data_IF_581731615316
#
_entry.id   IF_581731615316
#
_cell.length_a   1.000
_cell.length_b   1.000
_cell.length_c   1.000
_cell.angle_alpha   90.00
_cell.angle_beta   90.00
_cell.angle_gamma   90.00
#
_symmetry.space_group_name_H-M   'P 1'
#
loop_
_entity.id
_entity.type
_entity.pdbx_description
1 polymer ?
#
# COMPACT_ATOMS: atom_id res chain seq x y z
N UNK A 1 9.28 11.92 -15.00
CA UNK A 1 8.62 11.63 -14.64
C UNK A 1 8.75 11.22 -12.62
N UNK A 2 7.92 11.20 -11.75
CA UNK A 2 7.41 11.46 -10.64
C UNK A 2 7.35 10.26 -9.94
N UNK A 3 7.10 9.65 -10.93
CA UNK A 3 6.51 7.88 -10.57
C UNK A 3 7.94 7.21 -9.44
N UNK A 4 9.53 7.08 -9.84
CA UNK A 4 10.27 6.74 -8.67
C UNK A 4 10.30 7.25 -7.09
N UNK A 5 10.00 8.30 -6.68
CA UNK A 5 9.78 8.92 -5.39
C UNK A 5 8.61 8.93 -4.74
N UNK A 6 7.45 7.99 -5.50
CA UNK A 6 6.43 7.63 -4.87
C UNK A 6 6.20 6.46 -4.78
N UNK A 7 7.10 5.61 -5.34
CA UNK A 7 7.27 4.17 -5.20
C UNK A 7 8.14 3.56 -4.32
N UNK A 8 9.06 4.66 -3.89
CA UNK A 8 9.94 4.91 -2.69
C UNK A 8 9.33 4.71 -1.45
N UNK A 9 8.51 5.71 -1.78
CA UNK A 9 7.27 5.95 -0.41
C UNK A 9 6.65 4.49 0.05
N UNK A 10 6.46 3.92 -0.68
CA UNK A 10 5.06 2.94 -0.64
C UNK A 10 6.38 1.60 0.03
N UNK A 11 7.34 1.35 -0.70
CA UNK A 11 8.69 0.65 0.14
C UNK A 11 8.79 1.35 1.53
N UNK A 12 9.13 2.45 1.81
CA UNK A 12 9.00 3.24 3.08
C UNK A 12 7.70 2.94 4.07
N UNK A 13 6.80 2.85 3.64
CA UNK A 13 5.49 2.94 4.25
C UNK A 13 5.61 1.54 5.43
N UNK A 14 5.48 0.20 4.99
CA UNK A 14 5.71 -0.43 5.87
C UNK A 14 6.68 -0.45 7.48
N UNK A 15 7.62 -0.25 6.92
CA UNK A 15 8.59 0.39 8.06
C UNK A 15 8.30 1.63 9.13
N UNK A 16 7.83 2.31 8.41
CA UNK A 16 7.48 3.69 9.53
C UNK A 16 5.74 2.86 10.04
N UNK A 17 4.84 1.89 9.83
CA UNK A 17 3.97 1.44 10.42
C UNK A 17 4.82 0.60 11.47
N UNK A 18 5.44 -0.02 11.34
CA UNK A 18 6.57 -0.63 12.21
C UNK A 18 6.49 0.04 13.57
N UNK A 19 7.48 1.26 13.22
CA UNK A 19 7.87 2.17 14.02
C UNK A 19 6.53 2.86 14.58
N UNK A 20 5.50 3.35 14.15
CA UNK A 20 4.54 3.60 14.51
C UNK A 20 3.54 3.15 15.73
N UNK A 21 3.27 1.47 15.29
CA UNK A 21 3.20 0.17 15.92
C UNK A 21 3.86 0.24 17.60
N UNK A 22 4.86 0.29 16.92
CA UNK A 22 5.91 0.21 18.44
C UNK A 22 5.67 1.58 19.49
N UNK A 23 5.85 2.65 18.76
CA UNK A 23 6.02 4.01 19.15
C UNK A 23 4.45 4.46 20.26
N UNK A 24 3.59 4.42 19.01
CA UNK A 24 2.69 5.11 19.45
C UNK A 24 1.35 3.74 19.86
N UNK A 25 1.77 2.48 19.77
CA UNK A 25 0.56 1.27 20.52
C UNK A 25 1.46 0.59 21.23
N UNK A 26 2.83 0.67 21.53
CA UNK A 26 3.53 -0.30 22.52
C UNK A 26 3.49 -1.45 21.96
N UNK A 27 3.55 -1.88 20.90
CA UNK A 27 3.30 -3.01 19.95
C UNK A 27 4.83 -3.97 20.13
N UNK A 28 4.65 -5.22 19.96
CA UNK A 28 6.04 -5.89 20.05
C UNK A 28 6.09 -6.65 19.24
N UNK A 29 7.54 -6.63 18.60
CA UNK A 29 7.53 -7.44 17.35
C UNK A 29 8.31 -9.02 18.02
N UNK A 30 7.49 -9.89 17.32
CA UNK A 30 8.06 -10.97 17.26
C UNK A 30 9.94 -11.71 16.50
N UNK A 31 10.34 -12.27 16.62
CA UNK A 31 11.90 -12.39 15.92
C UNK A 31 11.41 -12.36 14.37
N UNK A 32 10.51 -13.11 13.99
CA UNK A 32 10.57 -13.29 12.81
C UNK A 32 9.84 -12.02 11.98
N UNK A 33 9.38 -10.89 12.47
CA UNK A 33 8.84 -9.69 12.53
C UNK A 33 9.72 -8.51 12.65
N UNK A 34 10.68 -9.24 13.29
CA UNK A 34 11.98 -8.09 13.90
C UNK A 34 13.14 -8.53 12.12
N UNK A 35 13.14 -9.65 12.37
CA UNK A 35 14.37 -10.26 11.26
C UNK A 35 13.38 -9.40 10.02
N UNK A 36 12.14 -9.88 9.13
CA UNK A 36 11.39 -9.45 8.08
C UNK A 36 11.94 -7.57 8.21
N UNK A 37 11.50 -6.77 9.20
CA UNK A 37 11.50 -5.61 9.31
C UNK A 37 12.86 -5.38 9.42
N UNK A 38 13.87 -5.96 9.17
CA UNK A 38 15.59 -5.75 8.98
C UNK A 38 15.95 -5.81 7.56
N UNK A 39 15.46 -6.79 7.37
CA UNK A 39 15.70 -7.20 5.71
C UNK A 39 14.87 -6.16 4.41
N UNK A 40 14.07 -5.79 5.06
CA UNK A 40 13.16 -4.68 4.37
C UNK A 40 14.02 -3.22 4.58
N UNK A 41 14.05 -3.03 5.55
CA UNK A 41 15.25 -1.84 6.01
C UNK A 41 16.65 -1.78 5.29
N UNK A 42 16.97 -3.29 4.98
CA UNK A 42 18.07 -2.93 4.54
C UNK A 42 18.45 -2.74 3.09
N UNK A 43 17.19 -3.20 2.85
CA UNK A 43 16.90 -2.69 1.15
C UNK A 43 16.33 -1.76 0.58
N UNK A 44 15.10 -1.22 1.57
CA UNK A 44 14.79 0.33 1.40
C UNK A 44 15.80 1.05 1.40
N UNK A 45 17.06 0.74 2.11
CA UNK A 45 18.26 2.06 2.92
C UNK A 45 19.19 2.09 1.37
N UNK A 46 19.30 0.73 1.10
CA UNK A 46 20.19 0.58 -0.44
C UNK A 46 19.74 1.31 -1.37
N UNK A 47 17.86 1.25 -1.30
CA UNK A 47 17.58 2.18 -2.52
C UNK A 47 17.09 3.64 -2.58
N UNK A 48 17.55 3.96 -1.08
CA UNK A 48 17.64 5.48 -0.98
C UNK A 48 18.93 5.98 -1.56
N UNK A 49 20.33 4.92 -0.46
CA UNK A 49 21.64 5.49 -1.70
C UNK A 49 21.96 5.19 -3.11
N UNK A 50 21.04 4.43 -3.62
CA UNK A 50 20.83 4.79 -5.15
C UNK A 50 20.11 6.03 -5.81
N UNK A 51 19.26 6.52 -5.33
CA UNK A 51 18.30 7.39 -5.67
C UNK A 51 18.78 8.95 -5.01
N UNK A 52 19.73 8.58 -3.86
CA UNK A 52 20.60 10.16 -3.82
C UNK A 52 19.74 11.24 -3.12
N UNK A 53 18.51 11.39 -3.53
CA UNK A 53 17.74 12.28 -2.32
C UNK A 53 15.95 11.65 -2.21
N UNK A 54 16.08 12.22 -1.14
CA UNK A 54 14.49 11.93 -0.62
C UNK A 54 13.43 12.95 -1.02
N UNK A 55 12.28 12.79 -2.18
CA UNK A 55 11.59 14.32 -2.78
C UNK A 55 10.48 13.67 -1.57
N UNK A 56 9.71 14.98 -1.55
CA UNK A 56 8.48 15.27 -0.62
C UNK A 56 7.22 14.51 -0.95
N UNK A 57 7.43 13.62 -2.11
CA UNK A 57 6.51 12.76 -2.45
C UNK A 57 6.77 11.39 -1.94
N UNK A 58 7.62 10.67 -1.69
CA UNK A 58 8.26 9.72 -0.16
C UNK A 58 7.50 10.34 0.85
N UNK A 59 7.72 11.07 1.61
CA UNK A 59 7.47 11.32 2.71
C UNK A 59 5.88 11.51 3.03
N UNK A 60 5.44 12.07 1.75
CA UNK A 60 3.49 12.12 1.48
C UNK A 60 2.77 10.60 2.13
N UNK A 61 3.90 9.85 0.54
CA UNK A 61 2.83 8.28 1.16
C UNK A 61 3.11 7.88 2.43
N UNK A 62 4.58 7.46 2.68
CA UNK A 62 4.89 7.19 3.92
C UNK A 62 4.55 7.29 5.07
N UNK A 63 4.42 8.60 5.14
CA UNK A 63 3.75 9.28 6.38
C UNK A 63 2.14 9.34 6.25
N UNK A 64 1.87 10.01 5.35
CA UNK A 64 0.29 9.91 4.98
C UNK A 64 -0.49 8.98 5.72
N UNK A 65 -0.53 7.97 5.14
CA UNK A 65 -0.62 6.11 5.33
C UNK A 65 -0.85 6.26 6.71
N UNK A 66 0.40 6.18 7.43
CA UNK A 66 0.66 5.65 8.66
C UNK A 66 -0.08 6.81 9.43
N UNK A 67 0.18 8.38 9.28
CA UNK A 67 -0.33 9.11 10.13
C UNK A 67 -2.04 9.07 10.29
N UNK A 68 -3.09 8.84 8.96
CA UNK A 68 -4.04 8.43 8.97
C UNK A 68 -4.47 7.10 9.62
N UNK A 69 -3.97 5.87 9.64
CA UNK A 69 -4.35 4.61 10.40
C UNK A 69 -4.26 5.03 11.63
N UNK A 70 -2.48 5.66 12.16
CA UNK A 70 -2.98 6.03 13.85
C UNK A 70 -3.83 6.67 13.92
N UNK A 71 -4.03 7.91 13.71
CA UNK A 71 -4.86 8.64 13.96
C UNK A 71 -6.52 7.96 14.10
N UNK A 72 -7.26 7.37 13.43
CA UNK A 72 -7.86 6.31 13.08
C UNK A 72 -8.04 5.73 14.28
N UNK A 73 -7.54 4.93 14.41
CA UNK A 73 -7.30 4.05 15.67
C UNK A 73 -7.37 4.62 16.92
N UNK A 74 -6.27 5.49 17.01
CA UNK A 74 -6.43 6.64 18.82
C UNK A 74 -7.67 6.75 18.72
N UNK A 75 -8.65 7.60 17.73
CA UNK A 75 -9.86 8.27 17.37
C UNK A 75 -10.76 7.07 17.66
N UNK A 76 -10.37 5.86 17.44
CA UNK A 76 -11.39 4.48 17.83
C UNK A 76 -12.35 4.90 16.70
N UNK A 77 -12.55 5.04 15.41
CA UNK A 77 -12.73 5.10 14.51
C UNK A 77 -12.28 4.76 12.90
N UNK A 78 -11.58 3.41 13.55
CA UNK A 78 -11.53 2.56 12.13
C UNK A 78 -12.59 1.77 11.96
N UNK A 79 -13.34 1.92 11.61
CA UNK A 79 -14.60 1.37 11.36
C UNK A 79 -15.02 1.40 10.08
N UNK A 80 -15.47 0.30 9.45
CA UNK A 80 -16.54 0.62 7.98
C UNK A 80 -17.59 1.74 7.91
N UNK A 81 -17.83 1.90 9.57
CA UNK A 81 -18.97 3.20 8.37
C UNK A 81 -17.93 4.39 8.84
N UNK A 82 -16.91 4.43 9.32
CA UNK A 82 -15.93 5.53 9.00
C UNK A 82 -15.50 5.70 8.26
N UNK A 83 -15.16 4.23 7.42
CA UNK A 83 -14.64 4.38 6.00
C UNK A 83 -15.35 4.63 4.94
N UNK A 84 -16.97 4.39 5.52
CA UNK A 84 -18.22 4.95 4.36
C UNK A 84 -17.84 6.48 4.43
N UNK A 85 -18.01 7.08 5.54
CA UNK A 85 -17.96 8.57 5.59
C UNK A 85 -16.96 9.34 4.66
N UNK A 86 -15.52 8.74 4.77
CA UNK A 86 -14.23 9.23 4.27
C UNK A 86 -14.63 8.94 2.86
N UNK A 87 -15.09 8.20 2.18
CA UNK A 87 -15.20 8.00 0.95
C UNK A 87 -16.78 8.75 -0.16
N UNK A 88 -17.53 8.95 1.38
CA UNK A 88 -19.21 9.99 1.00
C UNK A 88 -18.15 11.95 1.28
N UNK A 89 -16.75 11.93 2.13
CA UNK A 89 -16.75 12.98 1.98
C UNK A 89 -15.60 13.35 0.44
N UNK A 90 -14.81 12.25 -0.36
CA UNK A 90 -14.01 12.48 -0.95
C UNK A 90 -14.89 12.59 -2.32
N UNK A 91 -16.20 11.78 -2.11
CA UNK A 91 -16.74 12.28 -3.64
C UNK A 91 -17.31 13.05 -4.36
N UNK A 92 -17.00 14.48 -3.49
CA UNK A 92 -17.64 15.58 -4.05
C UNK A 92 -16.31 16.09 -4.87
N UNK A 93 -14.87 15.79 -4.32
CA UNK A 93 -13.93 16.29 -4.97
C UNK A 93 -13.81 15.66 -6.21
N UNK A 94 -13.80 14.09 -6.09
CA UNK A 94 -13.53 13.24 -7.58
C UNK A 94 -14.94 13.82 -8.71
N UNK A 95 -16.17 13.94 -7.79
CA UNK A 95 -16.83 14.39 -9.17
C UNK A 95 -16.45 15.78 -9.74
N UNK A 96 -15.87 16.46 -9.21
CA UNK A 96 -14.98 17.79 -9.58
C UNK A 96 -13.94 17.65 -10.70
N UNK A 97 -13.22 16.96 -9.78
CA UNK A 97 -12.03 16.69 -11.09
C UNK A 97 -12.76 15.27 -12.26
N UNK A 98 -13.36 14.48 -11.86
CA UNK A 98 -13.89 13.65 -13.15
C UNK A 98 -14.49 14.91 -14.49
N UNK A 99 -15.34 16.08 -13.73
CA UNK A 99 -16.06 16.74 -14.87
C UNK A 99 -15.10 17.94 -15.25
N UNK A 100 -13.85 18.01 -14.79
CA UNK A 100 -12.87 19.28 -15.04
C UNK A 100 -11.89 18.29 -15.97
N UNK A 101 -11.64 16.89 -15.88
CA UNK A 101 -11.41 16.47 -16.95
C UNK A 101 -11.70 16.49 -18.43
N UNK A 102 -11.05 17.17 -19.10
CA UNK A 102 -11.35 17.84 -20.58
C UNK A 102 -11.99 16.12 -21.93
N UNK A 103 -11.31 15.38 -21.51
CA UNK A 103 -10.70 13.87 -21.95
C UNK A 103 -11.90 12.69 -21.54
N UNK A 104 -12.47 12.70 -20.26
CA UNK A 104 -13.11 11.73 -19.18
C UNK A 104 -14.53 11.35 -20.14
N UNK A 105 -15.03 12.31 -20.42
CA UNK A 105 -16.60 12.14 -21.07
C UNK A 105 -16.11 11.26 -22.35
N UNK A 106 -15.75 11.91 -23.10
CA UNK A 106 -15.35 11.55 -24.83
C UNK A 106 -15.12 9.89 -24.29
N UNK A 107 -13.67 10.02 -24.03
CA UNK A 107 -13.32 9.06 -24.04
C UNK A 107 -14.48 7.58 -23.44
N UNK A 108 -15.35 7.96 -22.79
CA UNK A 108 -16.00 6.52 -21.79
C UNK A 108 -17.43 6.58 -22.93
N UNK A 109 -17.72 7.55 -23.57
CA UNK A 109 -18.71 7.58 -24.60
C UNK A 109 -18.62 6.99 -26.13
N UNK A 110 -17.18 6.68 -26.46
CA UNK A 110 -16.89 6.79 -27.60
C UNK A 110 -16.34 4.95 -27.68
N UNK A 111 -16.43 5.14 -26.49
CA UNK A 111 -15.95 3.44 -25.72
C UNK A 111 -16.85 2.53 -24.73
N UNK A 112 -18.17 2.25 -25.14
CA UNK A 112 -19.34 1.80 -24.87
C UNK A 112 -18.68 0.79 -23.34
N UNK A 113 -17.86 -0.51 -23.90
CA UNK A 113 -17.17 -1.51 -23.40
C UNK A 113 -16.45 -0.84 -21.62
N UNK A 114 -15.86 0.48 -21.07
CA UNK A 114 -15.70 1.05 -20.97
C UNK A 114 -16.39 0.74 -19.17
N UNK A 115 -17.90 0.69 -19.64
CA UNK A 115 -19.05 1.15 -18.66
C UNK A 115 -19.07 -0.18 -17.48
N UNK A 116 -18.91 -1.22 -18.23
CA UNK A 116 -18.91 -2.33 -17.27
C UNK A 116 -17.62 -3.08 -16.31
N UNK A 117 -16.52 -2.47 -17.05
CA UNK A 117 -15.46 -2.40 -16.31
C UNK A 117 -14.94 -1.62 -15.37
N UNK A 118 -15.64 -0.81 -15.65
CA UNK A 118 -15.50 0.37 -14.42
C UNK A 118 -16.80 0.08 -13.35
N UNK A 119 -17.46 -0.39 -13.48
CA UNK A 119 -18.61 -1.01 -12.66
C UNK A 119 -17.24 -2.55 -11.75
N UNK A 120 -17.23 -2.77 -12.24
CA UNK A 120 -16.42 -4.00 -11.88
C UNK A 120 -15.14 -3.80 -11.30
N UNK A 121 -14.36 -2.85 -11.81
CA UNK A 121 -13.46 -1.98 -10.31
C UNK A 121 -13.35 -1.52 -9.92
N UNK A 122 -15.15 -0.44 -9.99
CA UNK A 122 -15.27 -0.07 -8.24
C UNK A 122 -15.86 -0.80 -7.50
N UNK A 123 -16.45 -1.86 -7.69
CA UNK A 123 -16.87 -3.13 -7.08
C UNK A 123 -15.56 -3.60 -6.28
N UNK A 124 -14.87 -4.60 -7.64
CA UNK A 124 -13.17 -4.98 -6.54
C UNK A 124 -13.00 -3.88 -5.62
N UNK A 125 -12.70 -2.79 -5.72
CA UNK A 125 -11.76 -1.96 -5.05
C UNK A 125 -12.41 -1.33 -3.63
N UNK A 126 -13.53 -1.74 -4.14
CA UNK A 126 -14.75 -1.10 -2.99
C UNK A 126 -14.24 -1.90 -1.95
N UNK A 127 -14.61 -3.70 -2.12
CA UNK A 127 -14.47 -4.84 -1.58
C UNK A 127 -12.94 -5.09 -0.90
N UNK A 128 -11.90 -4.66 -1.53
CA UNK A 128 -10.62 -4.35 -1.17
C UNK A 128 -10.29 -3.87 -0.44
N UNK A 129 -11.04 -2.82 -1.02
CA UNK A 129 -10.31 -1.23 0.26
C UNK A 129 -11.44 -1.56 1.74
N UNK A 130 -12.50 -1.78 1.68
CA UNK A 130 -13.27 -2.68 2.87
C UNK A 130 -12.58 -4.02 3.49
N UNK A 131 -12.10 -4.91 3.27
CA UNK A 131 -11.13 -5.75 3.12
C UNK A 131 -10.24 -5.66 4.31
N UNK A 132 -9.63 -4.69 3.81
CA UNK A 132 -8.37 -3.98 4.46
C UNK A 132 -8.03 -2.59 5.68
N UNK A 133 -9.53 -2.31 5.19
CA UNK A 133 -10.03 -1.61 6.82
C UNK A 133 -10.15 -2.80 7.81
N UNK A 134 -10.82 -4.04 7.76
CA UNK A 134 -11.58 -4.88 8.49
C UNK A 134 -9.81 -5.28 9.00
N UNK A 135 -9.09 -5.36 8.38
CA UNK A 135 -7.36 -6.11 8.56
C UNK A 135 -6.61 -5.30 9.63
N UNK A 136 -7.00 -3.78 9.23
CA UNK A 136 -5.68 -3.03 9.93
C UNK A 136 -6.07 -3.00 11.24
N UNK A 137 -8.06 -3.28 11.20
CA UNK A 137 -8.19 -3.13 12.62
C UNK A 137 -8.20 -4.25 13.83
N UNK A 138 -8.19 -5.59 13.11
CA UNK A 138 -7.99 -6.59 13.75
C UNK A 138 -5.88 -7.28 13.39
N UNK A 139 -4.99 -6.22 13.00
CA UNK A 139 -3.90 -6.77 13.25
C UNK A 139 -3.09 -5.61 14.14
N UNK A 140 -2.05 -6.18 14.47
CA UNK A 140 -0.83 -4.89 14.71
C UNK A 140 -0.70 -4.83 13.90
N UNK A 141 -0.17 -2.81 14.43
CA UNK A 141 -0.48 -1.72 13.33
C UNK A 141 1.58 -1.91 12.11
N UNK A 142 2.19 -2.62 13.69
CA UNK A 142 3.23 -3.23 12.77
C UNK A 142 3.42 -4.44 11.87
N UNK A 143 2.67 -5.46 12.22
CA UNK A 143 2.36 -6.86 11.54
C UNK A 143 1.46 -6.40 10.07
N UNK A 144 0.57 -5.47 10.16
CA UNK A 144 -0.20 -4.89 9.12
C UNK A 144 0.68 -4.10 7.82
N UNK A 145 1.20 -3.52 8.53
CA UNK A 145 2.42 -2.64 7.61
C UNK A 145 3.36 -3.42 6.59
N UNK A 146 3.96 -4.83 7.81
CA UNK A 146 4.41 -5.54 6.91
C UNK A 146 4.12 -6.34 5.80
N UNK A 147 2.65 -6.99 6.19
CA UNK A 147 1.99 -7.58 5.32
C UNK A 147 1.61 -6.82 4.05
N UNK A 148 1.78 -5.58 4.35
CA UNK A 148 2.07 -4.64 3.07
C UNK A 148 2.84 -4.83 1.38
N UNK A 149 3.96 -5.33 2.01
CA UNK A 149 4.54 -6.55 1.07
C UNK A 149 4.08 -7.17 0.61
N UNK A 150 3.10 -8.13 1.04
CA UNK A 150 2.35 -9.04 -0.38
C UNK A 150 2.05 -8.52 -1.37
N UNK A 151 1.33 -7.47 -1.27
CA UNK A 151 1.05 -6.37 -2.21
C UNK A 151 2.38 -6.63 -3.89
N UNK A 152 3.72 -6.18 -3.75
CA UNK A 152 4.36 -6.38 -4.51
C UNK A 152 5.15 -7.32 -5.25
N UNK A 153 4.97 -8.40 -4.00
CA UNK A 153 5.05 -9.77 -4.24
C UNK A 153 4.07 -10.55 -5.60
N UNK A 154 2.65 -9.93 -5.02
CA UNK A 154 1.48 -10.56 -6.01
C UNK A 154 1.58 -9.70 -7.36
N UNK A 155 1.85 -8.74 -7.67
CA UNK A 155 2.14 -7.57 -9.00
C UNK A 155 3.68 -8.50 -9.82
N UNK A 156 4.08 -8.81 -9.23
CA UNK A 156 5.11 -9.69 -9.74
C UNK A 156 4.87 -10.93 -10.61
N UNK A 157 4.08 -11.76 -9.88
CA UNK A 157 3.16 -12.90 -10.18
C UNK A 157 2.15 -12.72 -11.14
N UNK A 158 1.17 -11.83 -11.41
CA UNK A 158 0.61 -11.29 -12.27
C UNK A 158 1.73 -10.79 -13.78
N UNK A 159 2.56 -9.95 -13.52
CA UNK A 159 3.33 -9.25 -14.43
C UNK A 159 3.68 -10.67 -15.08
N UNK A 160 4.21 -11.42 -14.29
CA UNK A 160 5.11 -12.82 -14.80
C UNK A 160 3.54 -13.69 -15.96
N UNK A 161 2.25 -13.75 -14.94
CA UNK A 161 1.49 -14.22 -15.81
C UNK A 161 0.98 -13.59 -17.37
N UNK A 162 1.31 -12.24 -17.23
CA UNK A 162 1.24 -11.35 -18.51
C UNK A 162 1.99 -11.97 -19.56
N UNK A 163 3.13 -12.49 -19.31
CA UNK A 163 4.60 -12.54 -19.95
C UNK A 163 5.89 -11.80 -20.02
N UNK A 164 5.16 -10.63 -18.95
CA UNK A 164 6.50 -10.13 -18.63
C UNK A 164 7.84 -10.72 -18.12
N UNK A 165 8.89 -10.17 -18.80
CA UNK A 165 10.30 -10.39 -17.79
C UNK A 165 10.91 -9.80 -16.26
N UNK A 166 10.60 -10.81 -15.62
CA UNK A 166 11.74 -9.55 -14.61
C UNK A 166 12.91 -9.25 -15.02
N UNK A 167 13.29 -8.31 -14.90
CA UNK A 167 14.84 -7.15 -15.09
C UNK A 167 15.93 -8.50 -13.85
N UNK A 168 17.03 -8.93 -14.24
CA UNK A 168 17.99 -9.21 -13.73
C UNK A 168 18.16 -8.81 -12.31
N UNK A 169 18.40 -7.46 -11.83
CA UNK A 169 18.61 -6.35 -10.90
C UNK A 169 17.52 -6.65 -10.07
N UNK A 170 16.69 -6.80 -10.68
CA UNK A 170 15.15 -7.00 -9.59
C UNK A 170 15.03 -8.37 -8.70
N UNK A 171 15.18 -9.70 -9.45
CA UNK A 171 15.11 -10.67 -8.85
C UNK A 171 15.55 -10.81 -7.41
N UNK A 172 16.60 -10.36 -6.74
CA UNK A 172 17.22 -10.34 -5.46
C UNK A 172 16.19 -9.39 -4.55
N UNK A 173 15.24 -8.34 -5.17
CA UNK A 173 14.64 -7.63 -4.48
C UNK A 173 13.55 -8.69 -4.23
N UNK A 174 12.95 -9.32 -4.89
CA UNK A 174 11.49 -10.45 -4.72
C UNK A 174 11.85 -11.37 -4.25
N UNK A 175 13.24 -11.93 -4.10
CA UNK A 175 13.16 -12.82 -3.65
C UNK A 175 13.34 -13.05 -2.09
N UNK A 176 13.65 -11.32 -1.64
CA UNK A 176 14.38 -11.12 -0.26
C UNK A 176 12.32 -10.92 0.42
N UNK A 177 11.45 -10.23 -0.76
CA UNK A 177 10.24 -9.55 -0.26
C UNK A 177 9.54 -11.36 -0.02
N UNK A 178 9.66 -12.08 -0.78
CA UNK A 178 9.15 -13.88 -1.06
C UNK A 178 9.54 -14.12 0.38
N UNK A 179 11.04 -13.84 1.05
CA UNK A 179 11.27 -14.67 2.29
C UNK A 179 10.85 -13.88 3.31
N UNK A 180 10.43 -12.59 3.23
CA UNK A 180 10.14 -12.02 4.42
C UNK A 180 8.74 -12.25 4.54
N UNK A 181 7.82 -12.27 3.65
CA UNK A 181 6.53 -12.74 3.81
C UNK A 181 6.48 -13.90 4.04
N UNK A 182 6.96 -14.95 3.45
CA UNK A 182 7.22 -16.28 4.23
C UNK A 182 7.60 -16.20 5.71
N UNK A 183 8.43 -15.61 5.96
CA UNK A 183 8.35 -15.85 7.48
C UNK A 183 7.66 -15.01 8.26
N UNK A 184 6.69 -14.61 7.57
CA UNK A 184 5.44 -14.14 8.69
C UNK A 184 4.42 -14.67 8.54
N UNK A 185 4.27 -15.39 7.80
CA UNK A 185 3.21 -16.18 7.30
C UNK A 185 3.56 -18.00 8.23
N UNK A 186 4.71 -18.04 8.41
CA UNK A 186 5.73 -18.64 9.11
C UNK A 186 5.46 -18.94 10.82
N UNK A 187 5.65 -17.89 11.20
CA UNK A 187 5.45 -17.29 12.40
C UNK A 187 3.97 -17.44 13.08
N UNK A 188 3.05 -18.22 12.28
CA UNK A 188 1.71 -18.25 12.26
C UNK A 188 0.88 -16.96 13.28
N UNK A 189 0.41 -16.32 11.79
CA UNK A 189 -0.55 -15.12 12.18
C UNK A 189 -1.40 -15.26 13.29
#
# INVERSE_FOLDING_TARGET
GRALPVSLGYFLLPLVMVVAGRLLFAERLTRAQALATLVAAVRVGHEFWQAGSMSWETWVVALGYTVYLSLRRWLHTDTLAGHWVDMALLLPAAIVFTLRAPNSWPLVADHPALWPLLLVLGVVSAVALALYMIASRWLPMGLFGLLSYVEPALLVVVAWLLGESIAPQQVLTYVLIFAAVGLLIGDGI
#
